data_IF_404125907624
#
_entry.id   IF_404125907624
#
_cell.length_a   1.000
_cell.length_b   1.000
_cell.length_c   1.000
_cell.angle_alpha   90.00
_cell.angle_beta   90.00
_cell.angle_gamma   90.00
#
_symmetry.space_group_name_H-M   'P 1'
#
loop_
_entity.id
_entity.type
_entity.pdbx_description
1 polymer ?
#
# COMPACT_ATOMS: atom_id res chain seq x y z
N UNK A 1 -23.23 -8.00 -2.82
CA UNK A 1 -23.23 -7.03 -1.99
C UNK A 1 -24.61 -6.09 -2.21
N UNK A 2 -25.37 -6.18 -3.65
CA UNK A 2 -26.60 -5.52 -3.43
C UNK A 2 -27.87 -5.74 -2.44
N UNK A 3 -27.53 -6.87 -1.88
CA UNK A 3 -28.84 -8.16 -1.39
C UNK A 3 -28.31 -7.62 -0.02
N UNK A 4 -27.43 -6.89 0.40
CA UNK A 4 -26.61 -6.52 2.04
C UNK A 4 -26.99 -5.30 2.18
N UNK A 5 -26.98 -4.23 1.19
CA UNK A 5 -27.77 -3.08 0.85
C UNK A 5 -26.38 -1.83 1.72
N UNK A 6 -24.97 -2.89 1.40
CA UNK A 6 -23.66 -1.46 1.37
C UNK A 6 -23.17 -1.17 0.69
N UNK A 7 -23.16 -0.18 0.69
CA UNK A 7 -22.25 1.78 -0.26
C UNK A 7 -20.79 0.66 -0.62
N UNK A 8 -20.76 0.23 -1.44
CA UNK A 8 -19.38 -0.50 -2.65
C UNK A 8 -18.44 0.41 -2.15
N UNK A 9 -18.40 2.39 -2.06
CA UNK A 9 -17.53 2.34 -1.59
C UNK A 9 -16.56 2.56 0.06
N UNK A 10 -17.64 2.04 0.80
CA UNK A 10 -17.36 1.92 1.88
C UNK A 10 -16.25 1.10 1.82
N UNK A 11 -16.62 -0.67 0.98
CA UNK A 11 -16.00 -1.74 1.05
C UNK A 11 -14.47 -1.56 0.16
N UNK A 12 -14.62 -0.56 -1.01
CA UNK A 12 -13.17 -0.29 -1.72
C UNK A 12 -12.39 -0.01 -0.28
N UNK A 13 -13.12 1.22 0.20
CA UNK A 13 -11.85 1.61 1.31
C UNK A 13 -11.22 0.68 2.29
N UNK A 14 -12.44 -0.61 2.85
CA UNK A 14 -12.15 -0.90 3.81
C UNK A 14 -11.14 -2.29 3.04
N UNK A 15 -11.30 -2.59 1.71
CA UNK A 15 -10.39 -3.44 1.13
C UNK A 15 -8.43 -2.84 0.64
N UNK A 16 -8.72 -1.24 0.49
CA UNK A 16 -7.76 -0.61 0.45
C UNK A 16 -6.93 0.00 1.97
N UNK A 17 -8.10 -0.11 3.00
CA UNK A 17 -6.81 -0.24 4.02
C UNK A 17 -6.28 -1.31 4.91
N UNK A 18 -6.91 -2.14 4.38
CA UNK A 18 -6.56 -3.59 4.86
C UNK A 18 -5.42 -3.92 4.02
N UNK A 19 -4.87 -3.23 2.92
CA UNK A 19 -4.03 -3.65 2.40
C UNK A 19 -2.83 -2.94 2.54
N UNK A 20 -3.05 -1.01 2.17
CA UNK A 20 -2.19 -0.37 2.56
C UNK A 20 -1.62 -0.10 4.23
N UNK A 21 -2.38 -0.28 5.10
CA UNK A 21 -2.39 0.33 6.51
C UNK A 21 -1.34 -0.70 7.26
N UNK A 22 -1.71 -2.24 6.68
CA UNK A 22 -1.21 -3.56 7.37
C UNK A 22 0.51 -3.45 6.64
N UNK A 23 0.40 -3.01 5.19
CA UNK A 23 2.31 -3.15 5.22
C UNK A 23 2.81 -2.20 5.64
N UNK A 24 2.25 -1.16 6.01
CA UNK A 24 2.85 0.11 6.39
C UNK A 24 3.10 0.32 8.06
N UNK A 25 2.24 -0.51 8.78
CA UNK A 25 2.38 -0.79 10.12
C UNK A 25 2.99 -2.31 10.46
N UNK A 26 2.84 -3.23 10.01
CA UNK A 26 3.06 -4.18 10.21
C UNK A 26 3.93 -5.08 9.92
N UNK A 27 5.62 -5.36 10.56
CA UNK A 27 6.77 -5.78 9.79
C UNK A 27 6.72 -7.24 9.73
N UNK A 28 5.13 -7.89 9.35
CA UNK A 28 5.21 -9.20 8.99
C UNK A 28 4.58 -9.26 7.51
N UNK A 29 4.98 -10.20 6.61
CA UNK A 29 4.88 -10.74 5.15
C UNK A 29 5.26 -9.56 4.09
N UNK A 30 3.69 -8.95 4.20
CA UNK A 30 4.17 -7.91 2.53
C UNK A 30 4.44 -6.64 3.15
N UNK A 31 4.23 -6.49 4.70
CA UNK A 31 4.79 -5.41 5.77
C UNK A 31 6.43 -5.30 6.11
N UNK A 32 7.01 -6.96 6.22
CA UNK A 32 8.24 -7.04 5.90
C UNK A 32 8.82 -6.86 4.24
N UNK A 33 8.41 -6.81 3.53
CA UNK A 33 9.25 -6.62 2.70
C UNK A 33 8.93 -5.15 2.36
N UNK A 34 8.25 -4.66 2.47
CA UNK A 34 7.95 -2.99 2.55
C UNK A 34 8.87 -2.54 3.61
N UNK A 35 8.72 -2.52 4.38
CA UNK A 35 9.29 -1.75 6.16
C UNK A 35 10.94 -1.94 5.98
N UNK A 36 11.36 -3.41 5.90
CA UNK A 36 12.54 -3.77 6.29
C UNK A 36 13.26 -4.01 4.80
N UNK A 37 12.96 -4.65 3.69
CA UNK A 37 13.41 -4.87 2.78
C UNK A 37 13.84 -3.74 1.48
N UNK A 38 12.57 -3.02 1.92
CA UNK A 38 12.71 -1.76 0.40
C UNK A 38 12.97 -0.44 1.45
N UNK A 39 12.21 -0.07 2.21
CA UNK A 39 12.46 1.44 3.09
C UNK A 39 13.49 1.38 3.70
N UNK A 40 13.54 0.39 4.63
CA UNK A 40 15.09 0.70 5.86
C UNK A 40 16.24 0.55 4.80
N UNK A 41 15.90 -0.44 3.91
CA UNK A 41 17.24 -0.63 2.69
C UNK A 41 17.16 0.23 1.85
N UNK A 42 16.94 1.02 1.53
CA UNK A 42 16.87 2.37 0.57
C UNK A 42 17.25 3.90 1.30
N UNK A 43 16.81 3.96 2.63
CA UNK A 43 16.91 4.86 3.62
C UNK A 43 18.33 4.95 4.32
N UNK A 44 18.66 3.27 4.33
CA UNK A 44 20.13 3.37 4.72
C UNK A 44 21.14 3.28 3.89
N UNK A 45 20.85 3.07 2.43
CA UNK A 45 22.04 3.37 1.39
C UNK A 45 21.95 4.85 1.15
N UNK A 46 21.03 5.30 0.75
CA UNK A 46 21.24 7.04 0.80
C UNK A 46 21.45 7.46 2.38
N UNK A 47 21.02 7.06 3.03
CA UNK A 47 21.21 8.05 4.62
C UNK A 47 22.49 7.54 5.45
N UNK A 48 23.29 6.67 4.81
CA UNK A 48 24.80 6.49 5.89
C UNK A 48 25.71 7.56 5.72
N UNK A 49 25.51 7.93 4.33
CA UNK A 49 26.66 9.64 4.10
C UNK A 49 26.14 10.14 4.88
N UNK A 50 24.85 10.43 5.28
CA UNK A 50 24.79 11.21 6.48
C UNK A 50 24.51 11.28 8.07
N UNK A 51 24.61 9.86 8.41
CA UNK A 51 25.07 9.83 9.85
C UNK A 51 23.55 9.07 10.04
N UNK A 52 22.67 8.60 8.76
CA UNK A 52 21.23 8.41 9.32
C UNK A 52 21.23 6.44 9.23
N UNK A 53 20.33 6.02 9.90
CA UNK A 53 20.60 4.77 10.24
C UNK A 53 19.33 4.53 10.79
N UNK A 54 18.51 3.88 9.91
CA UNK A 54 17.38 3.53 9.73
C UNK A 54 16.92 1.73 10.59
N UNK A 55 15.95 1.41 11.10
CA UNK A 55 15.94 0.32 11.59
C UNK A 55 14.31 -0.10 11.45
N UNK A 56 14.04 -1.31 11.30
CA UNK A 56 12.67 -1.73 10.81
C UNK A 56 11.52 -1.20 12.73
N UNK A 57 11.88 -0.97 13.36
CA UNK A 57 11.27 -0.90 14.94
C UNK A 57 11.26 0.88 14.57
N UNK A 58 12.19 1.21 13.78
CA UNK A 58 11.95 3.25 14.04
C UNK A 58 11.50 3.24 12.51
N UNK A 59 11.64 2.67 11.90
CA UNK A 59 10.64 2.80 10.52
C UNK A 59 9.52 2.45 11.40
N UNK A 60 8.82 1.47 11.73
CA UNK A 60 7.31 1.01 12.38
C UNK A 60 6.72 2.53 13.38
N UNK A 61 7.76 2.85 14.16
CA UNK A 61 7.17 3.99 14.87
C UNK A 61 7.06 4.79 14.36
N UNK A 62 7.91 5.32 13.73
CA UNK A 62 7.77 6.95 12.52
C UNK A 62 6.33 6.75 11.33
N UNK A 63 5.99 5.09 11.26
CA UNK A 63 4.73 5.33 10.37
C UNK A 63 3.50 5.00 11.71
N UNK A 64 3.38 5.04 12.53
CA UNK A 64 2.39 5.00 13.62
C UNK A 64 1.70 6.25 13.34
N UNK A 65 2.05 7.30 13.92
CA UNK A 65 1.39 8.52 13.33
C UNK A 65 -0.06 8.70 12.19
N UNK A 66 0.96 8.29 10.97
CA UNK A 66 0.59 8.61 9.84
C UNK A 66 -0.61 7.71 9.62
N UNK A 67 -0.61 5.89 10.50
CA UNK A 67 -1.31 5.10 10.16
C UNK A 67 -2.89 5.41 10.73
N UNK A 68 -2.30 5.76 11.67
CA UNK A 68 -3.50 6.32 12.51
C UNK A 68 -4.10 7.27 11.92
N UNK A 69 -3.70 8.21 11.34
CA UNK A 69 -4.55 8.76 10.23
C UNK A 69 -5.34 8.19 9.33
N UNK A 70 -4.94 7.34 8.87
CA UNK A 70 -5.91 6.20 7.81
C UNK A 70 -7.00 5.31 8.98
N UNK A 71 -6.50 5.03 9.94
CA UNK A 71 -7.74 4.68 10.88
C UNK A 71 -9.18 5.33 11.23
N UNK A 72 -8.73 6.82 11.17
CA UNK A 72 -9.36 8.19 11.60
C UNK A 72 -10.11 8.16 10.33
N UNK A 73 -9.82 8.36 9.27
CA UNK A 73 -10.42 8.19 8.12
C UNK A 73 -11.02 6.90 7.46
N UNK A 74 -10.61 5.68 8.07
CA UNK A 74 -11.43 4.60 7.44
C UNK A 74 -12.99 4.49 8.91
N UNK A 75 -12.68 4.95 10.00
CA UNK A 75 -13.90 5.27 10.73
C UNK A 75 -14.67 6.55 10.50
N UNK A 76 -14.17 7.26 9.55
CA UNK A 76 -15.17 8.49 8.73
C UNK A 76 -15.92 8.11 7.70
N UNK A 77 -15.32 7.43 6.74
CA UNK A 77 -15.39 6.67 6.04
C UNK A 77 -16.88 5.58 5.89
N UNK A 78 -17.00 4.83 7.01
CA UNK A 78 -18.02 4.10 7.32
C UNK A 78 -19.10 4.36 8.03
N UNK A 79 -18.59 5.77 9.56
CA UNK A 79 -20.01 5.95 10.04
C UNK A 79 -20.71 7.45 9.65
N UNK A 80 -19.72 7.85 8.97
CA UNK A 80 -20.32 9.38 8.47
C UNK A 80 -20.46 9.39 6.69
N UNK A 81 -19.82 9.16 6.05
CA UNK A 81 -19.46 9.63 4.64
C UNK A 81 -20.13 8.17 4.01
N UNK A 82 -20.36 7.25 4.22
CA UNK A 82 -20.66 6.01 3.32
C UNK A 82 -21.62 5.04 4.29
N UNK A 83 -22.18 5.90 5.43
CA UNK A 83 -22.93 5.17 6.36
C UNK A 83 -24.45 4.83 5.85
N UNK A 84 -25.11 5.57 4.84
CA UNK A 84 -26.67 5.25 4.48
C UNK A 84 -26.17 3.92 3.14
N UNK A 85 -27.19 3.13 3.26
CA UNK A 85 -27.70 2.31 2.10
C UNK A 85 -27.90 2.85 1.12
N UNK A 86 -27.34 2.40 -0.33
CA UNK A 86 -27.05 2.69 -1.39
C UNK A 86 -27.94 1.23 -2.09
N UNK A 87 -29.00 1.97 -2.84
CA UNK A 87 -29.94 1.05 -3.52
C UNK A 87 -29.17 1.30 -5.13
N UNK A 88 -28.38 0.18 -5.73
CA UNK A 88 -28.48 -0.18 -6.84
C UNK A 88 -29.18 -1.13 -7.70
N UNK A 89 -29.37 -0.21 -9.20
CA UNK A 89 -30.68 -0.68 -9.87
C UNK A 89 -30.43 -2.25 -9.98
N UNK A 90 -31.34 -3.22 -9.71
CA UNK A 90 -31.71 -4.52 -9.78
C UNK A 90 -31.59 -4.96 -11.24
N UNK A 91 -30.72 -4.86 -11.84
CA UNK A 91 -30.49 -5.22 -13.62
C UNK A 91 -30.54 -7.07 -13.37
N UNK A 92 -31.32 -8.35 -13.85
CA UNK A 92 -31.43 -9.13 -14.00
C UNK A 92 -29.88 -9.67 -13.91
N UNK A 93 -28.77 -10.53 -12.88
CA UNK A 93 -27.71 -10.53 -13.09
C UNK A 93 -27.69 -11.72 -14.50
N UNK A 94 -27.18 -11.68 -15.62
CA UNK A 94 -27.07 -13.07 -15.99
C UNK A 94 -26.59 -14.48 -15.50
N UNK A 95 -25.98 -14.37 -14.67
CA UNK A 95 -25.67 -15.52 -13.70
C UNK A 95 -25.99 -15.36 -12.08
N UNK A 96 -27.25 -14.64 -11.99
CA UNK A 96 -27.46 -14.64 -10.81
C UNK A 96 -27.22 -15.89 -9.85
N UNK A 97 -28.07 -16.79 -10.74
CA UNK A 97 -28.49 -18.23 -10.12
C UNK A 97 -26.96 -19.13 -9.80
N UNK A 98 -26.22 -18.94 -11.07
CA UNK A 98 -24.94 -19.45 -11.44
C UNK A 98 -23.67 -19.41 -9.88
N UNK A 99 -23.87 -17.67 -9.50
CA UNK A 99 -23.33 -17.64 -8.31
C UNK A 99 -24.35 -18.38 -6.96
N UNK A 100 -25.20 -17.93 -7.05
CA UNK A 100 -26.09 -18.39 -5.69
C UNK A 100 -25.58 -19.99 -5.34
N UNK A 101 -25.66 -21.09 -7.05
CA UNK A 101 -25.38 -22.22 -6.87
C UNK A 101 -23.98 -22.43 -6.59
N UNK A 102 -22.94 -21.56 -7.12
CA UNK A 102 -21.02 -21.63 -6.20
C UNK A 102 -21.34 -21.54 -5.01
N UNK A 103 -22.38 -20.26 -4.25
CA UNK A 103 -22.05 -20.13 -2.85
C UNK A 103 -22.84 -21.37 -1.69
N UNK A 104 -23.88 -21.84 -2.31
CA UNK A 104 -24.69 -22.95 -1.89
C UNK A 104 -23.89 -23.83 -1.74
N UNK A 105 -22.95 -24.58 -2.38
CA UNK A 105 -22.46 -25.65 -2.64
C UNK A 105 -20.81 -25.34 -1.51
N UNK A 106 -20.40 -24.18 -1.01
CA UNK A 106 -19.31 -24.07 -0.58
C UNK A 106 -19.39 -25.37 0.58
N UNK A 107 -18.92 -26.23 0.76
CA UNK A 107 -19.32 -27.54 1.95
C UNK A 107 -18.06 -26.79 3.30
N UNK A 108 -18.61 -26.96 4.21
CA UNK A 108 -18.03 -26.68 5.90
C UNK A 108 -16.92 -27.18 5.96
N UNK A 109 -16.70 -27.82 5.13
CA UNK A 109 -15.39 -28.72 4.82
C UNK A 109 -13.91 -27.71 4.62
N UNK A 110 -14.77 -26.84 3.65
CA UNK A 110 -13.66 -26.26 2.86
C UNK A 110 -13.45 -24.76 3.49
N UNK A 111 -14.37 -24.37 4.44
CA UNK A 111 -14.23 -22.97 5.57
C UNK A 111 -13.40 -23.72 6.23
N UNK A 112 -13.70 -24.83 7.29
CA UNK A 112 -12.33 -25.13 8.40
C UNK A 112 -11.10 -25.72 7.50
N UNK A 113 -10.95 -25.86 6.15
CA UNK A 113 -9.76 -26.26 5.60
C UNK A 113 -8.90 -24.41 5.27
N UNK A 114 -10.11 -23.92 4.97
CA UNK A 114 -9.20 -22.25 4.56
C UNK A 114 -8.50 -21.79 6.30
N UNK A 115 -9.80 -22.06 7.28
CA UNK A 115 -9.26 -21.08 8.29
C UNK A 115 -7.43 -21.98 8.86
N UNK A 116 -7.93 -23.08 8.67
CA UNK A 116 -6.59 -24.27 9.20
C UNK A 116 -5.43 -23.39 8.01
N UNK A 117 -5.57 -23.67 6.31
CA UNK A 117 -4.88 -22.75 5.38
C UNK A 117 -3.83 -21.82 6.39
N UNK A 118 -4.79 -20.69 6.26
CA UNK A 118 -4.48 -19.16 7.19
C UNK A 118 -3.70 -19.32 7.98
N UNK A 119 -3.76 -20.09 9.67
CA UNK A 119 -3.39 -19.99 10.25
C UNK A 119 -1.90 -20.74 10.23
N UNK A 120 -2.30 -21.88 9.53
CA UNK A 120 -0.67 -22.59 8.96
C UNK A 120 0.36 -21.94 8.54
N UNK A 121 -0.19 -21.04 7.13
CA UNK A 121 0.27 -19.70 6.75
C UNK A 121 0.90 -19.23 7.14
N UNK A 122 0.30 -18.33 8.25
CA UNK A 122 0.49 -17.47 9.39
C UNK A 122 1.60 -17.56 10.58
N UNK A 123 1.31 -19.15 10.62
CA UNK A 123 2.56 -19.49 11.90
C UNK A 123 3.99 -19.73 11.20
N UNK A 124 4.11 -20.53 9.78
CA UNK A 124 4.64 -21.13 9.06
C UNK A 124 5.43 -19.68 8.59
N UNK A 125 4.97 -18.17 8.35
CA UNK A 125 5.59 -16.99 7.64
C UNK A 125 6.24 -16.52 8.73
N UNK A 126 5.75 -16.48 9.91
CA UNK A 126 6.38 -16.12 11.47
C UNK A 126 7.61 -16.87 12.07
N UNK A 127 7.60 -18.45 11.62
CA UNK A 127 8.26 -19.01 12.42
C UNK A 127 9.53 -19.13 11.41
N UNK A 128 9.55 -18.82 10.16
CA UNK A 128 10.57 -18.85 9.12
C UNK A 128 11.01 -17.95 8.29
N UNK A 129 10.52 -16.61 8.49
CA UNK A 129 10.15 -15.14 8.40
C UNK A 129 10.38 -15.06 6.60
N UNK A 130 9.43 -15.98 5.72
CA UNK A 130 9.70 -16.43 4.54
C UNK A 130 8.35 -15.85 4.04
N UNK A 131 8.07 -15.13 3.50
CA UNK A 131 6.46 -14.89 2.89
C UNK A 131 6.41 -16.10 1.76
N UNK A 132 7.20 -16.52 1.38
CA UNK A 132 7.28 -17.85 -0.34
C UNK A 132 7.13 -18.84 0.15
N UNK A 133 7.64 -19.30 1.69
CA UNK A 133 7.57 -20.58 2.37
C UNK A 133 5.92 -20.47 2.85
N UNK A 134 5.24 -19.26 3.54
CA UNK A 134 3.56 -18.98 4.30
C UNK A 134 2.59 -19.26 2.90
N UNK A 135 3.35 -18.80 1.94
CA UNK A 135 1.94 -18.62 0.40
C UNK A 135 2.72 -20.53 0.54
N UNK A 136 3.45 -20.99 -0.13
CA UNK A 136 3.28 -22.40 -0.07
C UNK A 136 3.03 -23.49 0.31
N UNK A 137 2.71 -23.28 1.96
CA UNK A 137 1.94 -24.15 2.31
C UNK A 137 0.91 -23.86 2.58
N UNK A 138 0.00 -22.43 2.52
CA UNK A 138 -1.10 -22.47 1.96
C UNK A 138 -1.93 -22.78 0.79
N UNK A 139 -1.29 -22.34 -0.09
CA UNK A 139 -1.14 -23.44 -1.34
C UNK A 139 -1.81 -25.13 -1.70
N UNK A 140 -0.72 -25.26 -1.00
CA UNK A 140 -0.51 -27.02 -0.58
C UNK A 140 -1.30 -27.40 0.02
N UNK A 141 -1.73 -26.66 1.37
CA UNK A 141 -3.18 -27.32 1.98
C UNK A 141 -4.42 -27.23 0.77
N UNK A 142 -4.42 -25.98 0.17
CA UNK A 142 -5.69 -25.83 -0.47
C UNK A 142 -5.89 -26.65 -1.99
N UNK A 143 -4.35 -27.25 -2.09
CA UNK A 143 -4.52 -27.63 -3.71
C UNK A 143 -4.76 -29.36 -2.90
N UNK A 144 -4.56 -29.93 -1.81
CA UNK A 144 -4.39 -31.08 -1.03
C UNK A 144 -5.90 -31.06 -0.61
N UNK A 145 -6.96 -29.96 -0.21
CA UNK A 145 -7.97 -30.26 0.22
C UNK A 145 -8.76 -29.78 -0.58
N UNK A 146 -8.99 -29.44 -2.35
CA UNK A 146 -9.54 -29.51 -3.29
C UNK A 146 -10.09 -28.68 -3.63
N UNK A 147 -9.89 -27.29 -3.69
CA UNK A 147 -10.31 -26.20 -3.09
C UNK A 147 -10.15 -25.69 -4.66
N UNK A 148 -8.73 -25.65 -5.33
CA UNK A 148 -8.50 -25.22 -6.76
C UNK A 148 -8.16 -26.63 -7.63
N UNK A 149 -8.13 -26.95 -8.88
CA UNK A 149 -8.06 -28.12 -9.45
C UNK A 149 -6.26 -28.03 -9.40
N UNK A 150 -5.71 -28.59 -9.49
CA UNK A 150 -3.91 -28.64 -9.72
C UNK A 150 -3.25 -27.65 -11.09
N UNK A 151 -4.09 -27.93 -12.46
CA UNK A 151 -4.43 -27.62 -13.65
C UNK A 151 -4.04 -26.06 -13.22
N UNK A 152 -5.20 -25.47 -12.62
CA UNK A 152 -5.08 -24.11 -12.30
C UNK A 152 -3.96 -23.27 -11.41
N UNK A 153 -3.36 -24.15 -10.64
CA UNK A 153 -2.60 -23.68 -9.78
C UNK A 153 -1.25 -22.94 -10.73
N UNK A 154 -0.75 -23.74 -11.77
CA UNK A 154 0.30 -23.32 -12.57
C UNK A 154 -0.12 -21.87 -13.17
N UNK A 155 -1.23 -21.51 -13.56
CA UNK A 155 -1.73 -19.72 -13.88
C UNK A 155 -1.48 -19.06 -12.67
N UNK A 156 -2.25 -19.62 -11.29
CA UNK A 156 -2.44 -18.46 -10.21
C UNK A 156 -0.74 -18.24 -9.87
N UNK A 157 0.46 -19.60 -10.21
CA UNK A 157 1.90 -19.44 -9.66
C UNK A 157 2.17 -18.58 -11.17
N UNK A 158 2.16 -18.49 -12.19
CA UNK A 158 2.86 -17.53 -13.42
C UNK A 158 2.22 -16.45 -13.25
N UNK A 159 0.80 -15.90 -13.07
CA UNK A 159 0.09 -14.45 -12.42
C UNK A 159 1.20 -14.09 -11.78
N UNK A 160 1.24 -14.53 -10.42
CA UNK A 160 2.59 -14.09 -9.58
C UNK A 160 3.36 -13.65 -9.74
N UNK A 161 4.20 -15.07 -10.83
CA UNK A 161 5.30 -14.92 -11.42
C UNK A 161 5.61 -13.38 -11.96
N UNK A 162 4.37 -12.81 -12.28
CA UNK A 162 4.58 -11.78 -13.66
C UNK A 162 4.45 -10.40 -12.67
N UNK A 163 3.70 -10.90 -12.23
CA UNK A 163 3.19 -9.38 -10.91
C UNK A 163 4.93 -8.84 -9.84
N UNK A 164 5.55 -9.84 -10.15
CA UNK A 164 6.73 -9.82 -8.87
C UNK A 164 7.99 -9.51 -10.43
N UNK A 165 8.26 -10.00 -11.62
CA UNK A 165 8.81 -9.53 -11.97
C UNK A 165 8.75 -8.18 -12.55
N UNK A 166 7.23 -8.30 -12.94
CA UNK A 166 7.20 -6.24 -13.10
C UNK A 166 7.47 -5.21 -12.13
N UNK A 167 7.12 -5.94 -10.82
CA UNK A 167 7.97 -5.12 -9.74
C UNK A 167 9.15 -4.99 -9.78
N UNK A 168 10.08 -6.49 -9.89
CA UNK A 168 11.68 -5.88 -9.95
C UNK A 168 12.47 -5.40 -10.92
N UNK A 169 11.60 -5.36 -12.32
CA UNK A 169 11.42 -4.64 -13.53
C UNK A 169 12.05 -3.89 -13.75
N UNK A 170 10.82 -3.00 -12.31
CA UNK A 170 10.60 -1.20 -12.31
C UNK A 170 11.57 -0.68 -11.06
N UNK A 171 11.90 -1.57 -10.33
CA UNK A 171 12.66 -1.30 -8.93
C UNK A 171 14.44 -1.23 -9.58
N UNK A 172 14.69 -1.98 -10.51
CA UNK A 172 15.64 -1.96 -10.80
C UNK A 172 15.79 -0.50 -11.67
N UNK A 173 14.99 -0.55 -12.48
CA UNK A 173 15.16 0.93 -13.32
C UNK A 173 14.85 2.04 -12.66
N UNK A 174 14.22 2.15 -11.54
CA UNK A 174 14.13 3.30 -10.47
C UNK A 174 15.63 3.59 -9.41
N UNK A 175 16.19 2.22 -9.50
CA UNK A 175 17.45 2.38 -8.74
C UNK A 175 18.54 2.69 -9.32
N UNK A 176 18.36 2.68 -10.64
CA UNK A 176 19.82 2.96 -12.02
C UNK A 176 19.19 4.29 -11.79
N UNK A 177 17.77 4.92 -11.84
CA UNK A 177 17.65 6.50 -12.26
C UNK A 177 18.10 7.56 -10.84
N UNK A 178 18.06 6.64 -9.46
CA UNK A 178 18.63 6.85 -8.49
C UNK A 178 19.84 7.23 -8.01
N UNK A 179 20.47 6.54 -8.78
CA UNK A 179 21.67 6.49 -8.84
C UNK A 179 22.49 7.55 -9.54
N UNK A 180 22.01 8.02 -10.97
CA UNK A 180 22.58 8.99 -12.27
C UNK A 180 22.08 10.07 -10.96
N UNK A 181 21.00 10.34 -10.83
CA UNK A 181 20.40 11.95 -9.86
C UNK A 181 21.20 11.87 -8.83
N UNK A 182 21.24 10.83 -7.96
CA UNK A 182 22.52 10.88 -6.89
C UNK A 182 24.12 11.54 -7.72
N UNK A 183 24.62 10.46 -8.76
CA UNK A 183 25.80 10.78 -9.02
C UNK A 183 26.05 12.44 -9.77
N UNK A 184 25.19 12.40 -10.51
CA UNK A 184 25.01 14.12 -11.14
C UNK A 184 25.08 15.24 -10.72
N UNK A 185 24.63 15.08 -9.28
CA UNK A 185 24.74 16.34 -7.95
C UNK A 185 23.39 17.18 -8.39
N UNK A 186 22.15 16.75 -9.11
CA UNK A 186 20.97 17.29 -9.40
C UNK A 186 20.22 17.65 -8.09
N UNK A 187 20.53 16.74 -7.48
CA UNK A 187 19.52 16.51 -5.82
C UNK A 187 20.42 17.81 -4.65
N UNK A 188 21.69 17.83 -5.07
CA UNK A 188 22.49 18.90 -4.50
C UNK A 188 21.82 20.60 -4.77
N UNK A 189 22.14 20.82 -6.29
CA UNK A 189 21.57 22.11 -6.77
C UNK A 189 19.65 22.49 -6.84
N UNK A 190 19.14 21.18 -6.27
CA UNK A 190 17.41 21.35 -6.06
C UNK A 190 17.79 21.61 -4.14
N UNK A 191 18.55 21.11 -3.82
CA UNK A 191 18.62 21.60 -2.34
C UNK A 191 18.87 23.08 -1.90
N UNK A 192 20.08 23.95 -2.44
CA UNK A 192 20.43 25.25 -2.79
C UNK A 192 19.41 25.66 -3.38
N UNK A 193 18.60 25.33 -4.41
CA UNK A 193 17.95 26.19 -5.08
C UNK A 193 16.38 26.55 -4.11
N UNK A 194 16.53 25.56 -3.44
CA UNK A 194 14.77 25.26 -2.20
C UNK A 194 15.23 26.25 -0.99
N UNK A 195 16.73 26.04 -0.62
CA UNK A 195 17.15 26.97 1.02
C UNK A 195 16.91 28.37 1.23
N UNK A 196 15.97 29.28 0.14
CA UNK A 196 15.92 30.38 -0.34
C UNK A 196 14.48 30.56 -0.38
N UNK A 197 14.06 29.43 -0.24
CA UNK A 197 12.19 29.92 -0.81
C UNK A 197 11.83 28.96 -0.34
N UNK A 198 12.03 28.15 0.66
CA UNK A 198 11.12 27.49 1.95
C UNK A 198 11.67 27.83 3.23
N UNK A 199 10.93 28.62 4.04
CA UNK A 199 11.22 29.57 5.45
C UNK A 199 11.22 29.00 6.61
N UNK A 200 10.39 27.51 6.81
CA UNK A 200 9.60 27.09 7.59
C UNK A 200 9.95 25.34 7.22
N UNK A 201 10.31 24.37 8.28
CA UNK A 201 10.49 23.09 8.59
C UNK A 201 9.34 22.31 8.21
N UNK A 202 8.01 23.07 8.73
CA UNK A 202 6.50 22.73 8.10
C UNK A 202 6.72 23.23 6.86
N UNK A 203 7.40 24.20 6.06
CA UNK A 203 6.47 24.05 4.95
C UNK A 203 7.35 22.91 3.83
N UNK A 204 8.11 22.95 3.95
CA UNK A 204 9.32 21.54 3.90
C UNK A 204 8.40 20.77 3.34
N UNK A 205 8.07 20.04 4.63
CA UNK A 205 7.57 18.47 4.99
C UNK A 205 6.27 18.66 4.59
N UNK A 206 5.50 19.78 4.43
CA UNK A 206 3.98 19.99 3.65
C UNK A 206 4.54 19.64 2.14
N UNK A 207 5.55 20.56 1.48
CA UNK A 207 5.76 20.33 -0.20
C UNK A 207 6.25 18.56 -0.34
N UNK A 208 7.08 18.47 0.62
CA UNK A 208 7.68 17.57 0.14
C UNK A 208 6.68 16.27 0.15
N UNK A 209 5.59 16.50 1.03
CA UNK A 209 4.31 15.27 1.05
C UNK A 209 3.63 15.60 -0.09
N UNK A 210 3.43 16.64 -0.48
CA UNK A 210 2.58 16.88 -1.86
C UNK A 210 3.55 16.70 -3.08
N UNK A 211 4.40 17.11 -3.36
CA UNK A 211 5.40 16.20 -4.79
C UNK A 211 5.69 14.63 -4.43
N UNK A 212 5.42 14.40 -3.17
CA UNK A 212 5.57 13.09 -3.09
C UNK A 212 4.43 12.11 -3.39
N UNK A 213 3.03 12.81 -3.10
CA UNK A 213 1.84 12.67 -3.63
C UNK A 213 1.70 12.28 -5.21
N UNK A 214 1.81 13.48 -5.72
CA UNK A 214 2.24 13.53 -6.98
C UNK A 214 3.21 12.60 -8.16
N UNK A 215 4.59 12.45 -7.49
CA UNK A 215 5.58 11.29 -7.80
C UNK A 215 4.74 10.17 -7.96
N UNK A 216 3.87 9.73 -6.39
CA UNK A 216 3.58 8.34 -6.86
C UNK A 216 2.26 7.69 -6.98
N UNK A 217 1.38 9.11 -7.03
CA UNK A 217 -0.21 8.99 -8.26
C UNK A 217 0.67 9.02 -9.57
N UNK A 218 1.30 8.87 -9.97
CA UNK A 218 2.04 9.33 -11.64
C UNK A 218 2.69 8.21 -11.43
N UNK A 219 3.15 6.79 -10.78
CA UNK A 219 3.58 5.87 -11.20
C UNK A 219 2.63 4.85 -10.68
N UNK A 220 1.68 5.17 -9.75
CA UNK A 220 1.03 4.04 -8.92
C UNK A 220 1.31 2.86 -8.53
N UNK A 221 2.47 2.85 -7.68
CA UNK A 221 2.93 1.87 -7.05
C UNK A 221 4.09 2.04 -5.95
N UNK A 222 3.86 2.20 -4.73
CA UNK A 222 4.49 2.65 -3.23
C UNK A 222 5.57 1.65 -3.66
N UNK A 223 5.92 0.81 -4.11
CA UNK A 223 6.68 -0.65 -3.79
C UNK A 223 8.43 0.40 -4.85
N UNK A 224 7.78 0.69 -6.28
CA UNK A 224 9.07 1.50 -7.26
C UNK A 224 9.07 2.83 -7.06
N UNK A 225 8.14 3.68 -6.22
CA UNK A 225 8.86 4.54 -5.63
C UNK A 225 9.58 4.89 -4.64
N UNK A 226 9.71 4.03 -3.73
CA UNK A 226 10.50 4.09 -2.58
C UNK A 226 12.53 4.63 -3.48
N UNK A 227 12.72 4.00 -3.91
CA UNK A 227 13.99 4.55 -4.42
C UNK A 227 14.35 5.78 -4.93
N UNK A 228 13.01 6.52 -5.53
CA UNK A 228 13.28 7.47 -6.34
C UNK A 228 12.76 8.64 -5.26
N UNK A 229 12.02 8.54 -4.24
CA UNK A 229 12.09 9.45 -2.84
C UNK A 229 13.04 9.42 -2.02
N UNK A 230 13.31 8.08 -1.77
CA UNK A 230 14.63 8.03 -0.64
C UNK A 230 15.68 9.00 -1.14
N UNK A 231 16.44 8.67 -3.04
CA UNK A 231 17.51 9.64 -2.97
C UNK A 231 17.13 10.73 -3.03
N UNK A 232 16.15 11.79 -3.21
CA UNK A 232 16.13 13.05 -3.40
C UNK A 232 15.73 13.38 -1.63
N UNK A 233 14.64 12.49 -1.09
CA UNK A 233 14.38 13.40 0.21
C UNK A 233 15.07 12.97 1.61
N UNK A 234 15.94 12.28 1.46
CA UNK A 234 16.67 11.73 2.37
C UNK A 234 17.81 13.19 2.68
N UNK A 235 18.61 13.12 1.47
CA UNK A 235 19.15 14.50 1.94
C UNK A 235 18.99 15.83 1.80
N UNK A 236 17.25 16.30 1.53
CA UNK A 236 16.73 17.25 1.64
C UNK A 236 15.97 17.36 2.90
N UNK A 237 15.88 16.62 3.88
CA UNK A 237 15.49 16.12 5.30
C UNK A 237 16.89 16.70 5.52
N UNK A 238 17.58 15.79 5.67
CA UNK A 238 19.25 16.43 6.54
C UNK A 238 19.43 17.56 6.38
N UNK A 239 19.21 18.14 5.26
CA UNK A 239 19.99 19.43 4.98
C UNK A 239 18.61 20.70 5.67
N UNK A 240 17.38 19.93 5.98
CA UNK A 240 16.50 21.08 6.48
C UNK A 240 16.63 20.88 8.15
N UNK A 241 17.49 19.54 8.78
CA UNK A 241 17.43 19.16 10.42
C UNK A 241 16.66 18.86 10.40
N UNK A 242 15.69 17.72 9.94
CA UNK A 242 14.47 16.69 10.25
C UNK A 242 15.95 15.63 11.39
N UNK A 243 14.86 15.24 11.67
CA UNK A 243 15.33 14.12 12.76
C UNK A 243 15.06 13.06 11.90
N UNK A 244 16.32 11.97 12.48
CA UNK A 244 15.84 10.51 11.51
C UNK A 244 14.33 10.26 11.39
N UNK A 245 13.66 10.23 12.62
CA UNK A 245 12.27 9.83 12.59
C UNK A 245 11.41 10.47 11.70
N UNK A 246 11.33 12.02 11.99
CA UNK A 246 10.86 12.69 10.99
C UNK A 246 11.24 12.63 9.29
N UNK A 247 12.23 12.30 9.05
CA UNK A 247 12.71 11.69 8.02
C UNK A 247 12.04 11.01 7.35
N UNK A 248 12.11 9.15 8.10
CA UNK A 248 11.46 8.13 8.25
C UNK A 248 10.30 8.41 7.84
N UNK A 249 9.81 9.09 8.09
CA UNK A 249 8.23 9.45 8.36
C UNK A 249 7.90 10.19 7.33
N UNK A 250 8.41 11.47 6.61
CA UNK A 250 8.23 11.87 5.33
C UNK A 250 8.27 10.88 4.16
N UNK A 251 9.80 10.14 3.84
CA UNK A 251 9.17 9.43 3.02
C UNK A 251 8.88 8.69 2.88
N UNK A 252 8.26 7.35 4.20
CA UNK A 252 7.50 6.25 4.09
C UNK A 252 5.93 6.73 3.70
N UNK A 253 5.81 8.09 4.33
CA UNK A 253 4.29 8.62 3.99
C UNK A 253 4.22 9.24 1.89
N UNK A 254 5.38 9.71 1.69
CA UNK A 254 5.25 10.15 0.69
C UNK A 254 4.86 8.66 -0.63
N UNK A 255 5.96 7.53 0.25
CA UNK A 255 6.15 6.45 -0.81
C UNK A 255 4.52 5.85 -0.84
N UNK A 256 3.80 6.08 1.01
CA UNK A 256 2.86 5.28 0.52
C UNK A 256 1.40 5.59 0.02
N UNK A 257 1.54 7.29 -0.26
CA UNK A 257 0.05 8.11 -0.62
C UNK A 257 0.15 8.07 -2.39
N UNK A 258 0.99 7.07 -2.95
CA UNK A 258 0.54 6.65 -4.20
C UNK A 258 -1.20 5.47 -4.38
N UNK A 259 -0.64 4.63 -3.74
CA UNK A 259 -1.42 3.39 -3.00
C UNK A 259 -2.89 3.59 -2.21
N UNK A 260 -2.72 4.94 -1.87
CA UNK A 260 -4.27 5.43 -1.22
C UNK A 260 -5.05 6.34 -1.89
N UNK A 261 -5.31 5.69 -3.46
CA UNK A 261 -6.04 6.51 -4.05
C UNK A 261 -5.43 7.54 -5.68
N UNK A 262 -4.60 6.90 -5.93
CA UNK A 262 -4.21 6.80 -7.70
C UNK A 262 -5.08 5.99 -8.25
N UNK A 263 -5.62 6.38 -9.42
CA UNK A 263 -5.93 5.88 -10.51
C UNK A 263 -5.25 4.35 -11.21
N UNK A 264 -4.32 4.35 -11.09
CA UNK A 264 -2.79 3.43 -11.47
C UNK A 264 -2.57 2.56 -10.53
N UNK A 265 -3.09 2.56 -9.31
CA UNK A 265 -2.63 1.29 -8.02
C UNK A 265 -3.26 0.34 -8.12
N UNK A 266 -2.71 -0.84 -7.81
CA UNK A 266 -3.35 -2.18 -7.71
C UNK A 266 -4.33 -2.09 -6.40
N UNK A 267 -3.83 -1.09 -5.60
CA UNK A 267 -4.60 -1.26 -4.09
C UNK A 267 -6.11 -0.68 -4.78
N UNK A 268 -6.48 0.45 -5.66
CA UNK A 268 -7.82 0.77 -6.34
C UNK A 268 -7.86 0.30 -7.56
N UNK A 269 -7.38 -0.46 -8.42
CA UNK A 269 -7.84 -1.47 -9.52
C UNK A 269 -8.03 -2.69 -9.16
N UNK A 270 -7.37 -3.45 -7.68
CA UNK A 270 -7.63 -4.50 -7.60
C UNK A 270 -9.24 -4.91 -6.91
N UNK A 271 -9.42 -3.98 -5.98
CA UNK A 271 -11.13 -3.44 -5.32
C UNK A 271 -11.74 -3.38 -6.59
N UNK A 272 -11.97 -2.12 -7.38
CA UNK A 272 -12.46 -1.94 -8.05
C UNK A 272 -12.76 -3.11 -9.11
N UNK A 273 -11.95 -4.09 -9.65
CA UNK A 273 -12.20 -5.30 -10.61
C UNK A 273 -13.46 -6.36 -10.15
N UNK A 274 -12.94 -5.96 -8.62
CA UNK A 274 -14.09 -7.37 -7.94
C UNK A 274 -15.76 -6.35 -8.10
N UNK A 275 -15.88 -5.36 -7.24
CA UNK A 275 -16.79 -4.51 -7.00
C UNK A 275 -17.29 -4.14 -8.25
N UNK A 276 -16.65 -4.25 -9.74
CA UNK A 276 -17.35 -3.63 -10.43
C UNK A 276 -17.83 -5.10 -11.62
N UNK A 277 -18.12 -6.32 -10.79
CA UNK A 277 -18.41 -7.36 -11.51
C UNK A 277 -19.95 -7.25 -12.20
N UNK A 278 -20.42 -6.20 -11.81
CA UNK A 278 -21.95 -5.90 -12.64
C UNK A 278 -22.48 -4.57 -13.25
N UNK A 279 -20.92 -4.06 -13.49
CA UNK A 279 -20.80 -2.86 -14.31
C UNK A 279 -21.33 -1.51 -14.05
N UNK A 280 -21.42 -1.33 -12.21
CA UNK A 280 -22.25 -0.55 -11.70
C UNK A 280 -21.16 0.39 -10.48
N UNK A 281 -19.93 -0.10 -10.50
CA UNK A 281 -18.78 0.56 -9.50
C UNK A 281 -17.98 1.75 -10.57
N UNK A 282 -17.83 2.55 -10.38
CA UNK A 282 -17.43 3.44 -11.44
C UNK A 282 -15.09 3.77 -10.60
N UNK A 283 -14.60 3.17 -11.26
CA UNK A 283 -13.29 2.94 -10.74
C UNK A 283 -13.00 4.47 -10.19
N UNK A 284 -13.38 5.62 -10.75
CA UNK A 284 -12.80 7.10 -10.53
C UNK A 284 -13.25 7.19 -8.97
N UNK A 285 -14.91 7.23 -9.25
CA UNK A 285 -15.86 7.92 -8.53
C UNK A 285 -16.08 6.92 -7.69
N UNK A 286 -15.91 5.49 -7.39
CA UNK A 286 -16.30 4.62 -6.21
C UNK A 286 -15.19 4.01 -5.73
N UNK A 287 -13.81 3.94 -6.01
CA UNK A 287 -12.85 3.58 -5.23
C UNK A 287 -11.82 4.81 -5.62
N UNK A 288 -11.14 5.72 -6.26
CA UNK A 288 -10.13 6.20 -6.33
C UNK A 288 -10.33 7.49 -5.55
N UNK A 289 -11.97 8.35 -5.31
CA UNK A 289 -11.20 9.58 -5.12
C UNK A 289 -12.23 9.21 -3.50
N UNK A 290 -13.19 8.06 -3.31
CA UNK A 290 -13.80 7.71 -1.96
C UNK A 290 -12.07 7.19 -0.88
N UNK A 291 -11.35 6.43 -1.33
CA UNK A 291 -9.99 6.05 -1.24
C UNK A 291 -8.82 7.25 -1.02
N UNK A 292 -8.99 8.21 -1.87
CA UNK A 292 -8.02 9.42 -1.68
C UNK A 292 -8.71 10.26 -0.21
N UNK A 293 -9.82 10.73 -0.57
CA UNK A 293 -10.38 11.48 0.89
C UNK A 293 -10.13 11.45 1.81
N UNK A 294 -10.28 9.63 1.88
CA UNK A 294 -10.26 9.31 3.27
C UNK A 294 -9.08 8.42 3.99
N UNK A 295 -8.19 8.41 2.70
CA UNK A 295 -6.63 8.20 3.29
C UNK A 295 -5.59 9.20 3.19
N UNK A 296 -5.67 9.39 1.82
CA UNK A 296 -4.14 10.56 1.54
C UNK A 296 -4.72 11.50 1.85
N UNK A 297 -6.04 12.46 1.92
CA UNK A 297 -6.19 13.76 2.25
C UNK A 297 -5.26 13.41 4.29
N UNK A 298 -5.88 12.23 5.20
CA UNK A 298 -5.86 11.70 6.57
C UNK A 298 -3.91 12.20 6.25
N UNK A 299 -3.02 10.50 5.78
CA UNK A 299 -1.96 11.08 5.31
C UNK A 299 -1.17 11.74 5.51
N UNK A 300 -1.43 12.74 4.36
CA UNK A 300 -0.98 14.31 4.10
C UNK A 300 -0.89 14.99 5.92
N UNK A 301 -2.12 15.12 6.37
CA UNK A 301 -2.18 15.79 7.70
C UNK A 301 -1.53 15.12 8.62
N UNK A 302 -1.50 13.82 8.58
CA UNK A 302 -0.66 13.10 9.95
C UNK A 302 0.35 12.78 9.61
N UNK A 303 1.05 12.60 8.34
CA UNK A 303 2.60 12.83 7.92
C UNK A 303 3.14 14.22 8.21
N UNK A 304 2.28 15.38 8.06
CA UNK A 304 2.90 16.45 8.35
C UNK A 304 3.42 16.53 9.55
N UNK A 305 1.83 16.47 10.74
CA UNK A 305 2.06 16.16 12.23
C UNK A 305 3.38 15.42 12.19
N UNK A 306 3.34 14.09 12.01
CA UNK A 306 4.78 13.15 12.42
C UNK A 306 5.61 14.23 12.11
N UNK A 307 5.86 14.78 10.80
CA UNK A 307 7.30 15.37 10.71
C UNK A 307 7.77 16.52 11.26
N UNK A 308 6.53 16.89 11.42
CA UNK A 308 6.95 18.48 13.11
C UNK A 308 7.11 17.68 14.34
N UNK A 309 6.28 16.32 14.75
CA UNK A 309 6.83 16.16 16.00
C UNK A 309 7.64 15.06 16.43
N UNK A 310 8.73 14.29 15.54
CA UNK A 310 9.51 13.37 15.64
C UNK A 310 10.98 13.75 14.82
#
# INVERSE_FOLDING_TARGET
>A
MNQLKIDRRAVACSLTFGLTATYMLIPAGFGQIFIESILVKNINNVGSQFGLVATTADMTKAMFIPVLGMILGLLFAFFVSYRKPRNYAEVQEKNADDIAERVAHVKPFHIWLSVFAIIATCTTQLATNSTIMGGLVGLVIFALGGVFKLKQSNDIFQDGLRLMAMIGFVMIAASGYASVVNSTGGVAELVEGLRGAIDSKGTAAFLMLVVGLFITMGIGSSFSTVPIITSIYVPLCVAFGFSPLATMSIVGVAAALGDAGSPASDSTLGPTSGLNADGKHDHIWDSVVPTFLHFNIPLLVFGWIAAMTL
#
